data_IF_224338051539
#
_entry.id   IF_224338051539
#
_cell.length_a   1.000
_cell.length_b   1.000
_cell.length_c   1.000
_cell.angle_alpha   90.00
_cell.angle_beta   90.00
_cell.angle_gamma   90.00
#
_symmetry.space_group_name_H-M   'P 1'
#
loop_
_entity.id
_entity.type
_entity.pdbx_description
1 polymer ?
#
# COMPACT_ATOMS: atom_id res chain seq x y z
N UNK A 1 4.99 34.04 17.54
CA UNK A 1 4.75 32.97 16.34
C UNK A 1 6.25 31.77 16.38
N UNK A 2 6.26 30.80 16.89
CA UNK A 2 7.07 29.89 16.81
C UNK A 2 7.85 29.14 15.61
N UNK A 3 9.12 29.51 15.36
CA UNK A 3 9.99 29.16 14.38
C UNK A 3 9.80 27.80 14.87
N UNK A 4 9.09 27.10 13.92
CA UNK A 4 9.58 25.59 13.71
C UNK A 4 10.37 24.80 13.32
N UNK A 5 11.70 25.11 13.88
CA UNK A 5 12.94 24.34 13.17
C UNK A 5 12.77 22.74 12.67
N UNK A 6 13.02 23.11 11.70
CA UNK A 6 13.36 22.01 10.71
C UNK A 6 13.94 20.98 11.24
N UNK A 7 13.84 19.68 11.73
CA UNK A 7 14.47 18.59 12.74
C UNK A 7 15.86 18.07 11.75
N UNK A 8 16.84 17.91 12.42
CA UNK A 8 18.23 17.64 11.66
C UNK A 8 18.03 16.54 11.35
N UNK A 9 18.41 16.21 9.86
CA UNK A 9 18.39 14.70 9.30
C UNK A 9 18.98 13.84 10.18
N UNK A 10 20.16 13.93 10.75
CA UNK A 10 20.97 13.36 11.53
C UNK A 10 20.25 12.58 12.86
N UNK A 11 18.81 13.70 13.94
CA UNK A 11 18.36 13.62 14.55
C UNK A 11 16.92 12.37 14.58
N UNK A 12 16.55 12.36 12.45
CA UNK A 12 15.38 11.77 12.17
C UNK A 12 16.43 10.39 11.97
N UNK A 13 17.29 10.31 11.07
CA UNK A 13 18.08 9.13 11.36
C UNK A 13 18.27 8.22 12.63
N UNK A 14 18.50 8.81 13.74
CA UNK A 14 18.82 8.18 14.91
C UNK A 14 17.60 7.69 15.23
N UNK A 15 16.43 8.91 15.72
CA UNK A 15 15.25 7.80 15.45
C UNK A 15 14.71 7.36 14.55
N UNK A 16 14.86 6.60 13.31
CA UNK A 16 14.62 5.36 12.50
C UNK A 16 15.66 4.56 12.78
N UNK A 17 16.77 4.57 13.26
CA UNK A 17 17.45 3.90 13.85
C UNK A 17 16.57 2.69 15.31
N UNK A 18 16.13 3.78 16.19
CA UNK A 18 15.70 3.02 17.39
C UNK A 18 13.87 2.28 16.87
N UNK A 19 13.76 2.57 15.91
CA UNK A 19 12.72 1.43 15.40
C UNK A 19 13.14 -0.31 15.54
N UNK A 20 14.39 -0.63 15.25
CA UNK A 20 14.98 -1.42 15.58
C UNK A 20 15.39 -1.97 16.81
N UNK A 21 15.17 -0.94 17.94
CA UNK A 21 15.52 -1.39 19.38
C UNK A 21 14.98 -2.43 19.90
N UNK A 22 15.71 -2.88 20.56
CA UNK A 22 14.79 -4.16 21.69
C UNK A 22 13.97 -4.20 22.60
N UNK A 23 13.93 -2.89 23.22
CA UNK A 23 12.76 -2.16 23.60
C UNK A 23 11.47 -1.23 23.04
N UNK A 24 10.15 -2.58 23.68
CA UNK A 24 9.41 -2.26 22.70
C UNK A 24 8.78 -1.05 22.57
N UNK A 25 8.88 -0.36 24.31
CA UNK A 25 8.78 1.23 24.76
C UNK A 25 9.28 2.57 23.70
N UNK A 26 10.93 2.10 23.53
CA UNK A 26 11.65 2.82 22.56
C UNK A 26 11.04 2.69 21.15
N UNK A 27 10.29 1.40 20.72
CA UNK A 27 10.33 1.38 19.38
C UNK A 27 9.10 1.72 19.16
N UNK A 28 8.22 2.05 20.10
CA UNK A 28 6.74 2.83 20.01
C UNK A 28 6.90 4.39 20.18
N UNK A 29 7.71 4.68 20.87
CA UNK A 29 8.58 6.35 21.39
C UNK A 29 8.83 6.63 20.27
N UNK A 30 10.18 6.22 19.56
CA UNK A 30 10.34 6.74 18.45
C UNK A 30 9.50 6.85 17.15
N UNK A 31 8.62 5.63 17.14
CA UNK A 31 7.52 5.58 15.87
C UNK A 31 6.48 6.97 15.60
N UNK A 32 6.50 7.41 17.12
CA UNK A 32 5.49 8.48 17.33
C UNK A 32 6.06 9.79 17.17
N UNK A 33 7.15 9.93 17.38
CA UNK A 33 8.48 11.01 16.93
C UNK A 33 8.37 11.41 15.57
N UNK A 34 8.24 9.88 15.06
CA UNK A 34 8.52 10.04 13.60
C UNK A 34 7.78 10.36 12.93
N UNK A 35 6.26 9.67 13.40
CA UNK A 35 4.80 10.23 12.77
C UNK A 35 4.72 11.98 13.15
N UNK A 36 5.21 12.68 14.08
CA UNK A 36 4.76 13.81 14.77
C UNK A 36 5.74 14.98 13.58
N UNK A 37 7.11 14.43 13.06
CA UNK A 37 7.58 14.87 12.17
C UNK A 37 7.44 14.91 11.08
N UNK A 38 6.73 13.39 10.62
CA UNK A 38 6.72 13.31 9.39
C UNK A 38 5.30 14.35 8.84
N UNK A 39 4.49 14.91 10.07
CA UNK A 39 3.08 15.83 9.98
C UNK A 39 3.98 17.08 9.55
N UNK A 40 4.83 17.24 9.84
CA UNK A 40 5.70 18.65 9.47
C UNK A 40 6.71 19.12 8.24
N UNK A 41 7.20 17.55 8.01
CA UNK A 41 8.22 17.52 6.71
C UNK A 41 7.99 15.88 6.54
N UNK A 42 7.26 15.21 5.84
CA UNK A 42 7.18 14.02 5.30
C UNK A 42 8.31 13.61 4.71
N UNK A 43 9.14 14.38 3.42
CA UNK A 43 10.36 14.29 2.26
C UNK A 43 10.79 13.45 3.17
N UNK A 44 11.43 14.54 3.99
CA UNK A 44 12.93 14.40 5.83
C UNK A 44 12.86 12.99 5.64
N UNK A 45 11.65 12.13 6.41
CA UNK A 45 11.24 11.37 6.95
C UNK A 45 11.28 9.85 6.47
N UNK A 46 10.44 10.33 4.69
CA UNK A 46 10.75 9.35 4.04
C UNK A 46 11.86 8.80 3.98
N UNK A 47 12.76 9.94 3.02
CA UNK A 47 14.24 9.68 2.62
C UNK A 47 15.38 9.13 3.56
N UNK A 48 14.77 9.39 5.12
CA UNK A 48 15.43 8.66 5.58
C UNK A 48 14.99 7.21 6.22
N UNK A 49 13.59 6.70 5.76
CA UNK A 49 13.55 5.19 6.59
C UNK A 49 13.56 4.60 4.73
N UNK A 50 13.66 5.38 3.69
CA UNK A 50 14.37 4.43 2.44
C UNK A 50 15.84 4.18 2.27
N UNK A 51 16.66 5.25 2.83
CA UNK A 51 18.00 4.85 3.09
C UNK A 51 18.11 3.14 4.06
N UNK A 52 17.32 3.30 5.08
CA UNK A 52 17.61 2.16 5.82
C UNK A 52 17.26 1.36 5.88
N UNK A 53 16.11 1.16 4.64
CA UNK A 53 15.34 -0.03 4.05
C UNK A 53 15.87 -0.43 2.87
N UNK A 54 17.50 0.14 2.74
CA UNK A 54 18.64 -0.60 1.96
C UNK A 54 18.85 -1.61 2.28
N UNK A 55 18.60 -2.98 1.74
CA UNK A 55 19.21 -4.48 2.48
C UNK A 55 17.78 -5.41 3.06
N UNK A 56 16.91 -4.50 3.29
CA UNK A 56 15.69 -5.27 3.60
C UNK A 56 15.62 -5.89 4.80
N UNK A 57 14.97 -6.81 5.19
CA UNK A 57 14.41 -7.32 6.79
C UNK A 57 15.37 -7.79 6.94
N UNK A 58 16.67 -8.45 6.32
CA UNK A 58 17.86 -8.81 7.01
C UNK A 58 19.17 -7.50 7.22
N UNK A 59 18.57 -6.67 6.78
CA UNK A 59 19.61 -4.86 6.71
C UNK A 59 18.84 -4.83 8.33
N UNK A 60 17.56 -4.37 8.15
CA UNK A 60 17.13 -3.74 9.29
C UNK A 60 15.93 -4.99 10.01
N UNK A 61 16.11 -4.93 11.44
CA UNK A 61 15.35 -6.12 12.34
C UNK A 61 13.86 -5.86 12.64
N UNK A 62 13.57 -4.17 12.57
CA UNK A 62 12.24 -4.11 12.46
C UNK A 62 11.36 -3.73 11.32
N UNK A 63 11.17 -3.93 10.18
CA UNK A 63 10.85 -3.66 8.74
C UNK A 63 8.97 -2.76 9.19
N UNK A 64 8.91 -3.46 9.51
CA UNK A 64 6.92 -3.33 9.77
C UNK A 64 7.15 -1.77 10.49
N UNK A 65 7.94 -1.53 11.48
CA UNK A 65 7.99 0.02 12.07
C UNK A 65 8.27 0.97 10.61
N UNK A 66 9.03 0.27 9.93
CA UNK A 66 9.67 1.78 9.25
C UNK A 66 9.06 1.79 8.02
N UNK A 67 7.59 0.43 7.60
CA UNK A 67 7.02 0.84 6.70
C UNK A 67 5.66 1.31 7.19
N UNK A 68 5.51 1.54 8.61
CA UNK A 68 4.69 2.21 8.83
C UNK A 68 4.79 3.39 8.94
N UNK A 69 6.09 3.91 9.41
CA UNK A 69 6.07 5.13 9.18
C UNK A 69 6.10 5.53 7.69
N UNK A 70 6.77 5.20 7.05
CA UNK A 70 6.68 5.54 5.47
C UNK A 70 5.25 5.54 5.17
N UNK A 71 4.06 4.83 5.13
CA UNK A 71 2.94 4.89 4.71
C UNK A 71 1.97 6.27 6.07
N UNK A 72 2.66 6.81 7.00
CA UNK A 72 2.17 7.95 7.82
C UNK A 72 2.16 9.22 6.69
N UNK A 73 4.05 9.18 6.27
CA UNK A 73 4.81 9.88 5.56
C UNK A 73 3.93 10.23 4.62
N UNK A 74 3.95 9.39 3.68
CA UNK A 74 2.93 9.17 2.11
C UNK A 74 1.85 10.03 2.26
N UNK A 75 1.06 9.35 3.43
CA UNK A 75 -0.59 9.68 3.80
C UNK A 75 -0.20 11.51 3.60
N UNK A 76 0.43 12.05 4.65
CA UNK A 76 0.81 13.29 4.57
C UNK A 76 1.25 14.25 4.02
N UNK A 77 1.92 13.91 2.65
CA UNK A 77 2.30 14.70 1.44
C UNK A 77 0.90 15.42 0.79
N UNK A 78 1.31 16.57 0.40
CA UNK A 78 0.37 17.21 -0.41
C UNK A 78 0.44 16.59 -1.56
N UNK A 79 -0.73 16.50 -2.49
CA UNK A 79 -0.93 15.93 -3.76
C UNK A 79 0.19 16.86 -5.06
N UNK A 80 0.36 18.32 -4.66
CA UNK A 80 1.51 19.03 -5.75
C UNK A 80 2.75 18.38 -5.19
N UNK A 81 3.00 18.05 -4.12
CA UNK A 81 5.08 17.66 -3.81
C UNK A 81 5.03 16.27 -3.78
N UNK A 82 4.01 15.30 -4.53
CA UNK A 82 4.17 14.03 -4.34
C UNK A 82 5.49 13.72 -5.73
N UNK A 83 6.21 13.18 -5.60
CA UNK A 83 6.94 12.93 -6.98
C UNK A 83 6.97 11.31 -6.94
N UNK A 84 6.76 11.12 -8.68
CA UNK A 84 6.20 9.83 -9.11
C UNK A 84 7.60 8.88 -9.08
N UNK A 85 8.87 9.48 -9.06
CA UNK A 85 10.09 8.71 -9.47
C UNK A 85 10.32 8.28 -7.85
N UNK A 86 10.14 8.88 -6.77
CA UNK A 86 10.58 8.41 -5.40
C UNK A 86 9.27 7.72 -4.67
N UNK A 87 7.90 8.03 -5.47
CA UNK A 87 6.98 7.17 -4.85
C UNK A 87 7.44 5.23 -5.72
N UNK A 88 7.77 5.41 -6.80
CA UNK A 88 7.93 4.39 -7.36
C UNK A 88 9.09 3.64 -6.54
N UNK A 89 9.79 4.73 -6.89
CA UNK A 89 11.52 3.61 -5.54
C UNK A 89 10.98 3.27 -3.87
N UNK A 90 9.77 3.61 -3.19
CA UNK A 90 9.00 3.52 -2.28
C UNK A 90 8.52 1.90 -2.61
N UNK A 91 7.45 1.88 -3.80
CA UNK A 91 6.54 1.03 -3.74
C UNK A 91 7.66 -0.25 -4.34
N UNK A 92 8.38 -0.10 -5.07
CA UNK A 92 9.81 -0.97 -5.08
C UNK A 92 10.26 -1.83 -3.93
N UNK A 93 10.54 -0.99 -2.72
CA UNK A 93 10.96 -1.19 -1.38
C UNK A 93 10.56 -2.36 -1.01
N UNK A 94 9.06 -1.84 -1.21
CA UNK A 94 8.16 -2.57 -0.25
C UNK A 94 7.44 -4.08 -1.13
N UNK A 95 7.63 -3.95 -2.50
CA UNK A 95 7.26 -5.28 -3.34
C UNK A 95 8.66 -5.86 -2.74
N UNK A 96 9.92 -5.82 -3.31
CA UNK A 96 10.83 -6.58 -2.92
C UNK A 96 10.98 -7.49 -1.54
N UNK A 97 10.11 -6.76 -0.78
CA UNK A 97 10.37 -7.36 0.77
C UNK A 97 9.28 -8.47 0.56
N UNK A 98 8.12 -8.07 0.20
CA UNK A 98 7.24 -9.05 -0.32
C UNK A 98 7.20 -10.31 -0.73
N UNK A 99 7.77 -9.96 -1.99
CA UNK A 99 8.73 -11.33 -2.67
C UNK A 99 9.32 -12.22 -2.23
N UNK A 100 10.50 -11.83 -1.47
CA UNK A 100 11.57 -12.22 -0.68
C UNK A 100 11.18 -13.23 0.44
N UNK A 101 9.79 -12.95 0.97
CA UNK A 101 9.09 -13.68 1.78
C UNK A 101 8.46 -14.49 1.63
N UNK A 102 7.86 -15.91 2.69
CA UNK A 102 6.53 -16.42 1.99
C UNK A 102 5.83 -16.73 3.42
N UNK A 103 6.15 -16.12 4.20
CA UNK A 103 5.07 -15.39 5.30
C UNK A 103 3.78 -15.12 4.55
N UNK A 104 3.17 -15.50 4.87
CA UNK A 104 1.64 -13.98 4.58
C UNK A 104 0.68 -13.79 6.01
N UNK A 105 0.64 -12.59 6.25
CA UNK A 105 -0.07 -12.39 7.26
C UNK A 105 0.63 -11.80 8.56
N UNK A 106 1.80 -11.26 8.10
CA UNK A 106 2.92 -10.76 9.28
C UNK A 106 2.88 -9.30 9.32
N UNK A 107 2.83 -8.62 10.41
CA UNK A 107 2.82 -7.00 10.35
C UNK A 107 3.58 -6.92 9.75
N UNK A 108 4.93 -6.79 9.22
CA UNK A 108 5.52 -6.21 8.06
C UNK A 108 5.02 -6.31 7.25
N UNK A 109 4.60 -7.40 6.88
CA UNK A 109 3.97 -7.67 5.11
C UNK A 109 2.29 -6.69 5.54
N UNK A 110 1.41 -6.39 6.59
CA UNK A 110 0.66 -5.29 6.80
C UNK A 110 0.96 -3.82 6.54
N UNK A 111 2.03 -3.89 7.32
CA UNK A 111 2.61 -2.69 6.85
C UNK A 111 2.97 -2.14 5.53
N UNK A 112 3.97 -3.06 4.97
CA UNK A 112 3.88 -2.82 3.13
C UNK A 112 2.91 -2.57 2.80
N UNK A 113 1.85 -3.54 2.49
CA UNK A 113 0.41 -3.15 2.42
C UNK A 113 0.05 -2.25 2.47
N UNK A 114 0.12 -1.75 3.80
CA UNK A 114 -0.15 0.15 4.02
C UNK A 114 0.06 0.92 3.39
N UNK A 115 1.84 0.45 3.17
CA UNK A 115 2.37 1.77 2.43
C UNK A 115 2.22 1.87 1.19
N UNK A 116 1.79 0.40 0.38
CA UNK A 116 1.34 0.69 -0.99
C UNK A 116 0.07 1.31 -1.36
N UNK A 117 -0.61 0.96 -0.53
CA UNK A 117 -2.39 1.97 -0.17
C UNK A 117 -1.85 2.76 0.39
N UNK A 118 -1.10 3.43 0.50
CA UNK A 118 -0.94 4.88 0.88
C UNK A 118 -0.09 5.48 -0.89
N UNK A 119 0.64 4.94 -1.19
CA UNK A 119 0.77 5.15 -2.65
C UNK A 119 0.04 5.54 -3.67
N UNK A 120 -1.08 4.53 -3.33
CA UNK A 120 -2.20 4.31 -4.30
C UNK A 120 -3.08 5.39 -3.86
N UNK A 121 -3.03 6.22 -3.20
CA UNK A 121 -3.81 6.96 -2.79
C UNK A 121 -3.83 8.73 -3.50
N UNK A 122 -2.40 8.45 -3.69
CA UNK A 122 -1.77 9.67 -4.63
C UNK A 122 -1.55 9.59 -5.68
N UNK A 123 -0.98 8.01 -6.53
CA UNK A 123 -0.42 7.57 -7.16
C UNK A 123 -1.09 6.28 -8.12
N UNK A 124 -2.36 5.75 -8.41
CA UNK A 124 -2.99 4.73 -8.10
C UNK A 124 -2.29 3.89 -9.17
N UNK A 125 -2.21 4.62 -10.69
CA UNK A 125 -1.64 3.56 -12.08
C UNK A 125 -0.14 3.24 -11.25
N UNK A 126 0.30 3.59 -10.94
CA UNK A 126 2.12 3.68 -10.22
C UNK A 126 1.95 2.50 -9.68
N UNK A 127 1.10 2.17 -8.52
CA UNK A 127 0.95 1.29 -7.96
C UNK A 127 0.26 0.05 -8.33
N UNK A 128 -0.65 0.13 -9.20
CA UNK A 128 -1.48 -1.05 -10.03
C UNK A 128 -0.54 -1.57 -10.90
N UNK A 129 0.23 -0.83 -11.60
CA UNK A 129 1.32 -1.28 -11.79
C UNK A 129 2.59 -2.06 -11.53
N UNK A 130 3.00 -1.52 -10.11
CA UNK A 130 3.88 -2.64 -9.64
C UNK A 130 3.20 -3.96 -9.28
N UNK A 131 2.33 -3.55 -8.08
CA UNK A 131 1.47 -4.92 -8.59
C UNK A 131 1.09 -5.82 -9.30
N UNK A 132 1.03 -5.49 -10.85
CA UNK A 132 0.72 -6.37 -11.65
C UNK A 132 1.60 -6.67 -12.03
N UNK A 133 2.72 -6.54 -12.13
CA UNK A 133 3.95 -7.34 -12.16
C UNK A 133 4.05 -8.49 -11.63
N UNK A 134 2.97 -8.79 -10.53
CA UNK A 134 3.17 -10.17 -9.54
C UNK A 134 1.91 -10.77 -9.89
N UNK A 135 1.18 -10.58 -10.44
CA UNK A 135 -0.22 -10.80 -10.58
C UNK A 135 0.18 -12.62 -11.45
N UNK A 136 0.86 -13.16 -11.11
CA UNK A 136 1.15 -15.16 -11.98
C UNK A 136 0.85 -16.10 -10.89
N UNK A 137 -0.11 -17.00 -11.54
CA UNK A 137 -0.19 -17.61 -10.94
C UNK A 137 0.72 -18.66 -10.03
N UNK A 138 1.94 -18.65 -10.66
CA UNK A 138 3.07 -19.33 -10.30
C UNK A 138 3.58 -18.58 -8.80
N UNK A 139 3.59 -17.29 -8.95
CA UNK A 139 4.01 -16.67 -8.07
C UNK A 139 3.49 -16.35 -6.64
N UNK A 140 4.71 -16.79 -5.80
CA UNK A 140 4.66 -17.00 -4.48
C UNK A 140 3.85 -15.81 -3.75
N UNK A 141 4.18 -14.56 -4.07
CA UNK A 141 3.86 -13.39 -3.73
C UNK A 141 1.99 -12.91 -4.29
N UNK A 142 1.38 -13.46 -5.30
CA UNK A 142 -0.22 -13.37 -5.56
C UNK A 142 -0.63 -13.15 -4.42
N UNK A 143 -0.79 -13.80 -3.24
CA UNK A 143 -1.72 -13.67 -2.17
C UNK A 143 -1.59 -12.45 -1.24
N UNK A 144 -0.51 -11.63 -1.12
CA UNK A 144 -0.14 -10.68 -0.88
C UNK A 144 -0.63 -9.55 -1.80
N UNK A 145 -0.32 -9.71 -2.91
CA UNK A 145 -0.65 -8.77 -3.99
C UNK A 145 -2.32 -8.49 -3.90
N UNK A 146 -2.79 -9.50 -3.89
CA UNK A 146 -4.41 -9.25 -4.01
C UNK A 146 -4.88 -8.68 -2.64
N UNK A 147 -4.34 -9.30 -1.60
CA UNK A 147 -4.61 -8.42 -0.37
C UNK A 147 -4.78 -6.73 -0.23
N UNK A 148 -3.59 -6.55 -1.62
CA UNK A 148 -3.10 -4.81 -1.39
C UNK A 148 -4.54 -4.50 -2.28
N UNK A 149 -5.13 -5.01 -3.18
CA UNK A 149 -6.02 -4.69 -4.17
C UNK A 149 -7.09 -4.46 -3.14
N UNK A 150 -7.57 -5.25 -2.77
CA UNK A 150 -8.70 -5.62 -1.40
C UNK A 150 -8.92 -4.62 -0.27
N UNK A 151 -7.61 -4.04 -0.11
CA UNK A 151 -7.18 -2.81 1.29
C UNK A 151 -7.53 -1.64 -0.13
N UNK A 152 -6.78 -1.70 -1.02
CA UNK A 152 -6.81 -0.56 -1.80
C UNK A 152 -8.43 -0.02 -2.44
N UNK A 153 -9.30 -1.21 -2.78
CA UNK A 153 -10.73 -0.74 -3.06
C UNK A 153 -11.56 -0.60 -1.82
N UNK A 154 -11.22 -0.87 -0.70
CA UNK A 154 -11.92 -0.48 0.74
C UNK A 154 -11.73 0.90 1.21
N UNK A 155 -10.14 1.20 1.20
CA UNK A 155 -9.76 2.55 1.37
C UNK A 155 -9.90 3.68 0.50
N UNK A 156 -10.34 3.31 -0.75
CA UNK A 156 -10.71 4.44 -2.06
C UNK A 156 -11.40 3.61 -3.14
N UNK A 157 -12.43 3.81 -2.78
CA UNK A 157 -12.94 3.35 -3.79
C UNK A 157 -13.53 3.69 -5.05
N UNK A 158 -13.36 5.42 -5.23
CA UNK A 158 -13.31 6.34 -6.01
C UNK A 158 -12.27 6.38 -6.92
N UNK A 159 -10.75 5.83 -6.75
CA UNK A 159 -9.59 5.44 -7.30
C UNK A 159 -9.70 3.41 -7.54
N UNK A 160 -10.40 2.88 -6.82
CA UNK A 160 -10.29 1.63 -7.80
C UNK A 160 -11.18 1.43 -8.67
N UNK A 161 -12.41 1.65 -8.74
CA UNK A 161 -13.34 1.20 -9.67
C UNK A 161 -13.19 1.43 -10.34
N UNK A 162 -12.90 2.68 -11.14
CA UNK A 162 -12.46 3.15 -12.49
C UNK A 162 -11.10 2.18 -13.01
N UNK A 163 -10.88 1.84 -12.17
CA UNK A 163 -9.56 0.26 -12.99
C UNK A 163 -9.50 -0.82 -12.70
N UNK A 164 -11.26 -1.14 -12.16
CA UNK A 164 -11.27 -3.06 -11.77
C UNK A 164 -11.08 -3.66 -12.56
N UNK A 165 -11.61 -3.09 -13.86
CA UNK A 165 -11.67 -4.08 -14.82
C UNK A 165 -10.25 -4.76 -15.63
N UNK A 166 -9.26 -3.69 -14.74
CA UNK A 166 -7.73 -3.58 -15.44
C UNK A 166 -7.56 -4.69 -14.40
N UNK A 167 -7.62 -5.40 -13.02
CA UNK A 167 -7.52 -5.67 -12.08
C UNK A 167 -8.25 -7.16 -12.29
N UNK A 168 -9.53 -7.28 -12.93
CA UNK A 168 -10.28 -8.62 -13.21
C UNK A 168 -9.66 -9.37 -14.38
N UNK A 169 -9.31 -8.40 -15.34
CA UNK A 169 -8.66 -9.20 -16.36
C UNK A 169 -7.47 -10.01 -16.00
N UNK A 170 -7.08 -9.85 -15.29
CA UNK A 170 -5.27 -10.58 -14.58
C UNK A 170 -5.88 -11.31 -13.49
N UNK A 171 -6.98 -11.38 -12.43
CA UNK A 171 -7.09 -11.99 -11.77
C UNK A 171 -8.23 -13.28 -11.70
N UNK A 172 -9.03 -12.86 -13.17
CA UNK A 172 -10.05 -13.88 -13.67
C UNK A 172 -9.42 -15.03 -14.22
N UNK A 173 -8.04 -15.43 -15.01
CA UNK A 173 -7.40 -16.22 -15.63
C UNK A 173 -6.78 -16.68 -14.47
N UNK A 174 -6.49 -16.52 -13.59
CA UNK A 174 -5.54 -17.31 -12.37
C UNK A 174 -6.10 -18.09 -11.29
N UNK A 175 -7.49 -17.97 -11.09
CA UNK A 175 -8.33 -18.38 -10.17
C UNK A 175 -8.54 -20.06 -10.33
N UNK A 176 -8.69 -20.85 -11.37
CA UNK A 176 -8.43 -21.93 -11.46
C UNK A 176 -7.37 -22.61 -10.74
N UNK A 177 -6.11 -22.23 -10.88
CA UNK A 177 -4.75 -22.53 -10.03
C UNK A 177 -4.51 -21.62 -8.82
N UNK A 178 -5.57 -20.98 -8.23
CA UNK A 178 -5.48 -20.72 -6.83
C UNK A 178 -5.57 -21.96 -5.71
N UNK A 179 -4.59 -22.67 -4.93
CA UNK A 179 -4.61 -22.80 -3.97
C UNK A 179 -5.29 -22.43 -3.03
N UNK A 180 -6.42 -24.03 -2.41
CA UNK A 180 -7.03 -23.69 -1.74
C UNK A 180 -7.14 -23.21 -0.26
N UNK A 181 -5.42 -23.23 0.57
CA UNK A 181 -5.23 -22.69 1.01
C UNK A 181 -5.74 -20.40 0.98
N UNK A 182 -5.42 -20.37 -0.21
CA UNK A 182 -5.39 -19.00 -0.37
C UNK A 182 -6.88 -18.57 -0.57
N UNK A 183 -7.70 -19.52 -1.32
CA UNK A 183 -9.03 -18.78 -1.57
C UNK A 183 -10.00 -17.93 -0.82
N UNK A 184 -9.47 -18.07 0.62
CA UNK A 184 -10.42 -17.17 1.36
C UNK A 184 -9.42 -15.64 0.89
N UNK A 185 -8.66 -15.40 0.27
CA UNK A 185 -7.68 -14.45 0.10
C UNK A 185 -8.52 -13.42 -0.58
N UNK A 186 -8.71 -14.53 -1.72
CA UNK A 186 -9.51 -14.33 -2.87
C UNK A 186 -10.60 -13.96 -2.65
N UNK A 187 -11.55 -14.74 -1.82
CA UNK A 187 -12.70 -14.43 -1.76
C UNK A 187 -13.38 -12.98 -1.01
N UNK A 188 -12.34 -12.70 -0.12
CA UNK A 188 -12.25 -11.63 0.87
C UNK A 188 -12.09 -10.29 -0.62
N UNK A 189 -11.05 -10.27 -1.07
CA UNK A 189 -10.87 -9.66 -2.37
C UNK A 189 -11.68 -9.27 -3.13
N UNK A 190 -12.89 -10.24 -3.42
CA UNK A 190 -13.93 -9.85 -4.29
C UNK A 190 -15.22 -9.65 -3.43
N UNK A 191 -15.41 -9.76 -2.12
CA UNK A 191 -16.03 -9.49 -1.16
C UNK A 191 -15.86 -7.65 -1.11
N UNK A 192 -14.88 -7.14 -1.29
CA UNK A 192 -14.11 -5.64 -0.55
C UNK A 192 -14.34 -4.92 -2.59
N UNK A 193 -14.18 -5.70 -3.24
CA UNK A 193 -14.22 -4.73 -4.66
C UNK A 193 -15.77 -5.18 -5.32
N UNK A 194 -16.90 -5.73 -4.34
CA UNK A 194 -18.04 -5.75 -4.88
C UNK A 194 -18.71 -4.18 -3.80
N UNK A 195 -18.27 -4.69 -2.62
CA UNK A 195 -18.46 -3.38 -1.57
C UNK A 195 -18.15 -2.05 -2.29
N UNK A 196 -16.68 -1.95 -2.72
CA UNK A 196 -16.39 -0.79 -3.52
C UNK A 196 -17.35 -0.42 -4.45
N UNK A 197 -17.72 -0.96 -5.26
CA UNK A 197 -18.48 -1.11 -6.55
C UNK A 197 -20.11 -0.64 -5.87
N UNK A 198 -20.54 -1.40 -5.32
CA UNK A 198 -21.72 -0.44 -4.54
C UNK A 198 -21.64 0.58 -3.82
N UNK A 199 -20.50 0.72 -3.22
CA UNK A 199 -20.19 2.68 -2.55
C UNK A 199 -19.78 3.44 -3.55
N UNK A 200 -19.07 2.80 -4.87
CA UNK A 200 -18.99 3.91 -6.44
C UNK A 200 -20.53 4.23 -7.00
N UNK A 201 -20.92 3.15 -6.61
CA UNK A 201 -22.92 3.52 -7.52
C UNK A 201 -23.57 4.06 -7.14
N UNK A 202 -23.43 4.39 -5.53
CA UNK A 202 -24.47 5.06 -4.74
C UNK A 202 -23.92 6.45 -4.60
N UNK A 203 -22.36 7.03 -4.75
CA UNK A 203 -22.33 8.20 -4.60
C UNK A 203 -22.23 8.84 -5.54
N UNK A 204 -22.07 8.24 -7.07
CA UNK A 204 -21.47 8.70 -8.33
C UNK A 204 -22.99 7.56 -8.88
N UNK A 205 -24.06 8.00 -9.09
CA UNK A 205 -24.71 7.23 -10.12
C UNK A 205 -25.18 7.69 -11.17
N UNK A 206 -24.19 8.45 -11.76
CA UNK A 206 -24.54 9.12 -13.28
C UNK A 206 -23.00 8.59 -13.93
N UNK A 207 -22.31 8.18 -13.11
CA UNK A 207 -20.66 7.84 -13.59
C UNK A 207 -20.43 6.44 -13.49
N UNK A 208 -21.66 5.01 -13.18
CA UNK A 208 -21.79 3.74 -13.46
C UNK A 208 -21.52 3.48 -14.35
N UNK A 209 -20.35 2.99 -15.53
CA UNK A 209 -20.20 2.33 -16.49
C UNK A 209 -21.21 0.80 -17.08
N UNK A 210 -22.33 1.60 -17.14
CA UNK A 210 -23.25 0.69 -17.14
C UNK A 210 -23.46 0.46 -18.72
N UNK A 211 -22.48 -1.04 -19.01
CA UNK A 211 -22.61 -1.47 -20.04
C UNK A 211 -24.01 -0.83 -20.47
N UNK A 212 -23.86 0.13 -21.90
CA UNK A 212 -25.28 -0.08 -22.94
C UNK A 212 -24.98 -1.22 -23.57
N UNK A 213 -25.93 -2.59 -23.23
CA UNK A 213 -26.51 -3.78 -23.55
C UNK A 213 -27.19 -4.36 -22.53
N UNK A 214 -27.98 -3.93 -21.91
CA UNK A 214 -29.24 -5.14 -21.38
C UNK A 214 -30.14 -4.45 -22.12
N UNK A 215 -30.94 -5.40 -23.01
CA UNK A 215 -31.69 -5.34 -23.88
C UNK A 215 -33.30 -5.33 -23.10
N UNK A 216 -33.59 -3.83 -23.23
CA UNK A 216 -35.26 -3.80 -23.16
C UNK A 216 -35.58 -4.72 -24.27
N UNK A 217 -36.08 -5.82 -23.80
CA UNK A 217 -36.70 -6.73 -25.07
C UNK A 217 -38.09 -6.40 -24.17
N UNK A 218 -38.92 -5.96 -24.55
CA UNK A 218 -40.21 -6.44 -24.58
C UNK A 218 -40.61 -7.62 -24.82
N UNK A 219 -41.28 -8.94 -23.89
CA UNK A 219 -42.19 -9.69 -24.11
C UNK A 219 -43.16 -9.85 -22.93
#
# INVERSE_FOLDING_TARGET
MASTSIPAPEAVQVLVSLLSDDSSTVRKSSMSSLKDIAALNPFLVLECCAAVSRGGRRGFGNMAGVFQVMAFGVRALDKRDVDPAFMAKLAKIATAEMISSKELNSDWQQSATRLLVAIGSHLPDLMMEEIFLHLSGTNAALPAMVQILAEFASTDPLQFIPRWKGVLSRILPILGNVRDMHRPIFANAFKCWCQAAWQYSTDFPSHFPLGGDVIAGHF
#
